data_IF_741191092193
#
_entry.id   IF_741191092193
#
_cell.length_a   1.000
_cell.length_b   1.000
_cell.length_c   1.000
_cell.angle_alpha   90.00
_cell.angle_beta   90.00
_cell.angle_gamma   90.00
#
_symmetry.space_group_name_H-M   'P 1'
#
loop_
_entity.id
_entity.type
_entity.pdbx_description
1 polymer ?
#
# COMPACT_ATOMS: atom_id res chain seq x y z
N UNK A 1 -4.74 -39.96 2.37
CA UNK A 1 -4.40 -38.84 2.17
C UNK A 1 -4.42 -37.73 3.23
N UNK A 2 -3.38 -37.90 3.74
CA UNK A 2 -3.15 -37.22 5.46
C UNK A 2 -4.06 -35.65 5.13
N UNK A 3 -5.09 -35.11 5.91
CA UNK A 3 -5.42 -33.94 5.67
C UNK A 3 -4.06 -32.97 5.85
N UNK A 4 -4.22 -32.16 5.19
CA UNK A 4 -3.24 -30.99 5.27
C UNK A 4 -3.46 -29.86 6.30
N UNK A 5 -4.45 -30.28 6.66
CA UNK A 5 -4.79 -29.05 7.49
C UNK A 5 -4.05 -29.21 9.01
N UNK A 6 -4.17 -30.83 8.86
CA UNK A 6 -3.62 -31.02 10.51
C UNK A 6 -2.34 -30.43 11.11
N UNK A 7 -1.63 -30.13 9.73
CA UNK A 7 -0.55 -29.55 10.47
C UNK A 7 -0.49 -27.97 11.26
N UNK A 8 -1.69 -27.47 10.66
CA UNK A 8 -1.71 -26.12 10.79
C UNK A 8 -2.61 -26.14 12.38
N UNK A 9 -2.49 -25.14 13.35
CA UNK A 9 -3.26 -25.29 14.84
C UNK A 9 -4.85 -24.44 14.00
N UNK A 10 -5.58 -24.89 15.15
CA UNK A 10 -7.08 -24.04 14.70
C UNK A 10 -7.12 -23.32 14.83
N UNK A 11 -7.38 -22.42 13.53
CA UNK A 11 -7.98 -21.03 13.25
C UNK A 11 -6.90 -20.47 12.45
N UNK A 12 -5.45 -21.11 12.52
CA UNK A 12 -4.29 -20.26 11.82
C UNK A 12 -4.76 -19.92 10.17
N UNK A 13 -5.35 -20.35 9.38
CA UNK A 13 -6.21 -20.48 7.98
C UNK A 13 -6.58 -19.34 7.71
N UNK A 14 -7.76 -19.40 8.69
CA UNK A 14 -9.15 -18.17 9.14
C UNK A 14 -8.33 -17.05 9.73
N UNK A 15 -7.70 -17.21 10.44
CA UNK A 15 -6.62 -15.86 11.05
C UNK A 15 -5.51 -15.17 10.01
N UNK A 16 -4.89 -16.01 9.18
CA UNK A 16 -3.62 -15.38 8.47
C UNK A 16 -3.74 -15.63 7.04
N UNK A 17 -4.37 -16.79 6.41
CA UNK A 17 -4.85 -17.34 4.96
C UNK A 17 -5.34 -16.40 4.25
N UNK A 18 -7.33 -16.40 4.92
CA UNK A 18 -8.36 -15.56 4.59
C UNK A 18 -7.82 -13.78 3.94
N UNK A 19 -7.08 -13.15 5.26
CA UNK A 19 -7.29 -12.05 4.83
C UNK A 19 -5.93 -11.83 4.10
N UNK A 20 -4.62 -12.85 3.52
CA UNK A 20 -3.95 -12.56 2.28
C UNK A 20 -3.91 -12.76 1.18
N UNK A 21 -4.81 -13.99 1.22
CA UNK A 21 -5.65 -14.28 -0.20
C UNK A 21 -6.63 -13.12 -0.85
N UNK A 22 -7.26 -12.65 0.23
CA UNK A 22 -8.30 -11.98 -0.35
C UNK A 22 -7.56 -10.53 -0.55
N UNK A 23 -6.34 -9.99 0.08
CA UNK A 23 -5.71 -9.21 -0.11
C UNK A 23 -5.11 -9.04 -1.21
N UNK A 24 -4.56 -10.36 -1.76
CA UNK A 24 -3.67 -10.65 -2.83
C UNK A 24 -4.78 -10.63 -4.27
N UNK A 25 -5.72 -10.97 -3.97
CA UNK A 25 -6.91 -11.15 -5.15
C UNK A 25 -7.45 -9.52 -5.10
N UNK A 26 -7.64 -8.40 -4.23
CA UNK A 26 -8.00 -7.13 -4.37
C UNK A 26 -6.66 -6.29 -4.89
N UNK A 27 -5.48 -6.26 -4.57
CA UNK A 27 -4.76 -5.76 -4.74
C UNK A 27 -4.87 -5.42 -6.27
N UNK A 28 -4.67 -6.27 -7.08
CA UNK A 28 -4.40 -5.80 -8.84
C UNK A 28 -5.49 -5.49 -9.13
N UNK A 29 -6.52 -5.44 -9.00
CA UNK A 29 -7.95 -4.13 -9.62
C UNK A 29 -7.88 -2.91 -8.87
N UNK A 30 -7.25 -2.74 -7.66
CA UNK A 30 -7.43 -1.54 -6.98
C UNK A 30 -5.87 -0.83 -7.41
N UNK A 31 -4.67 -1.59 -8.36
CA UNK A 31 -3.70 -0.94 -8.97
C UNK A 31 -4.28 -0.40 -9.86
N UNK A 32 -4.48 -1.20 -10.80
CA UNK A 32 -5.23 -0.85 -12.51
C UNK A 32 -6.05 0.39 -12.19
N UNK A 33 -6.68 0.77 -10.94
CA UNK A 33 -7.52 1.90 -10.86
C UNK A 33 -6.35 3.04 -10.84
N UNK A 34 -5.40 2.71 -9.86
CA UNK A 34 -4.37 3.80 -9.58
C UNK A 34 -3.85 4.79 -11.16
N UNK A 35 -3.50 3.36 -11.87
CA UNK A 35 -2.71 3.53 -13.04
C UNK A 35 -3.71 4.29 -13.67
N UNK A 36 -4.79 3.71 -13.96
CA UNK A 36 -6.20 4.93 -14.98
C UNK A 36 -5.74 6.16 -14.09
N UNK A 37 -5.97 6.35 -12.83
CA UNK A 37 -5.77 7.71 -11.67
C UNK A 37 -4.92 8.13 -12.52
N UNK A 38 -3.20 7.59 -12.58
CA UNK A 38 -2.13 8.33 -12.97
C UNK A 38 -2.18 8.50 -14.78
N UNK A 39 -2.51 8.02 -15.17
CA UNK A 39 -2.79 8.05 -17.22
C UNK A 39 -4.14 9.07 -17.51
N UNK A 40 -4.93 9.53 -16.51
CA UNK A 40 -5.80 10.79 -16.27
C UNK A 40 -5.15 11.96 -16.06
N UNK A 41 -4.81 11.87 -14.83
CA UNK A 41 -3.88 12.86 -14.43
C UNK A 41 -3.24 13.81 -15.59
N UNK A 42 -2.12 12.88 -15.92
CA UNK A 42 -0.98 13.43 -17.11
C UNK A 42 -1.48 13.98 -18.30
N UNK A 43 -2.89 13.55 -18.96
CA UNK A 43 -3.73 14.14 -19.66
C UNK A 43 -4.36 15.59 -19.36
N UNK A 44 -5.13 15.36 -18.28
CA UNK A 44 -5.89 16.46 -17.73
C UNK A 44 -5.13 17.63 -17.52
N UNK A 45 -4.08 17.52 -16.55
CA UNK A 45 -3.26 18.58 -15.76
C UNK A 45 -1.71 18.68 -16.18
N UNK A 46 -1.67 19.17 -17.60
CA UNK A 46 -0.63 19.92 -18.79
C UNK A 46 0.15 20.95 -18.15
N UNK A 47 -0.66 21.66 -17.10
CA UNK A 47 -0.24 22.96 -16.94
C UNK A 47 0.87 23.01 -15.47
N UNK A 48 -0.27 21.60 -15.15
CA UNK A 48 0.83 22.11 -13.41
C UNK A 48 2.32 21.60 -13.47
N UNK A 49 2.82 22.31 -12.36
CA UNK A 49 4.30 22.20 -11.72
C UNK A 49 5.08 21.03 -11.91
N UNK A 50 5.62 20.78 -12.46
CA UNK A 50 6.70 19.67 -12.97
C UNK A 50 7.21 19.20 -11.20
N UNK A 51 7.18 20.07 -10.64
CA UNK A 51 7.34 19.21 -9.14
C UNK A 51 6.04 18.39 -8.46
N UNK A 52 4.75 18.72 -8.93
CA UNK A 52 3.75 17.67 -8.32
C UNK A 52 3.70 16.30 -9.28
N UNK A 53 4.03 16.60 -10.84
CA UNK A 53 4.41 15.89 -11.47
C UNK A 53 5.49 14.73 -11.40
N UNK A 54 6.18 15.15 -10.64
CA UNK A 54 7.38 14.43 -10.25
C UNK A 54 7.13 13.70 -9.18
N UNK A 55 6.50 14.28 -8.37
CA UNK A 55 5.85 13.38 -6.81
C UNK A 55 4.71 12.06 -7.37
N UNK A 56 3.78 12.65 -8.69
CA UNK A 56 2.85 11.67 -8.67
C UNK A 56 3.51 10.30 -9.59
N UNK A 57 4.46 10.32 -10.67
CA UNK A 57 5.38 9.83 -11.13
C UNK A 57 6.50 8.70 -9.85
N UNK A 58 6.57 9.48 -9.23
CA UNK A 58 7.44 8.79 -7.78
C UNK A 58 6.66 8.14 -7.57
N UNK A 59 5.42 8.60 -6.87
CA UNK A 59 4.31 7.55 -6.56
C UNK A 59 4.00 6.24 -7.10
N UNK A 60 3.75 6.70 -8.50
CA UNK A 60 2.95 5.32 -9.16
C UNK A 60 4.21 4.37 -9.52
N UNK A 61 5.97 4.93 -9.28
CA UNK A 61 6.79 3.76 -8.75
C UNK A 61 6.88 3.14 -8.35
N UNK A 62 6.64 4.00 -6.64
CA UNK A 62 6.51 3.16 -5.63
C UNK A 62 5.05 1.87 -5.44
N UNK A 63 4.20 2.41 -5.91
CA UNK A 63 2.62 1.35 -6.12
C UNK A 63 3.31 0.67 -6.92
N UNK A 64 4.05 0.35 -8.05
CA UNK A 64 4.66 -0.49 -9.11
C UNK A 64 5.20 -1.78 -8.25
N UNK A 65 6.17 -0.96 -7.30
CA UNK A 65 6.97 -1.94 -6.96
C UNK A 65 6.23 -2.27 -5.87
N UNK A 66 5.51 -1.95 -5.20
CA UNK A 66 4.74 -2.46 -4.20
C UNK A 66 3.91 -3.58 -4.31
N UNK A 67 3.12 -3.17 -5.78
CA UNK A 67 2.27 -4.71 -6.09
C UNK A 67 3.14 -6.03 -6.61
N UNK A 68 4.62 -5.42 -7.28
CA UNK A 68 5.49 -6.50 -7.67
C UNK A 68 6.24 -7.65 -6.76
N UNK A 69 6.44 -6.76 -5.24
CA UNK A 69 6.54 -6.99 -3.95
C UNK A 69 5.58 -8.41 -3.22
N UNK A 70 4.08 -7.82 -3.26
CA UNK A 70 2.72 -8.38 -2.63
C UNK A 70 2.70 -9.67 -3.81
N UNK A 71 2.72 -9.31 -4.64
CA UNK A 71 2.52 -10.95 -5.67
C UNK A 71 3.23 -11.74 -5.74
N UNK A 72 4.97 -11.39 -5.54
CA UNK A 72 5.90 -12.53 -5.35
C UNK A 72 6.02 -12.95 -4.20
N UNK A 73 5.57 -12.40 -3.07
CA UNK A 73 5.57 -12.49 -1.54
C UNK A 73 4.15 -13.80 -1.55
N UNK A 74 3.73 -13.18 -2.24
CA UNK A 74 1.58 -14.11 -2.64
C UNK A 74 2.42 -15.64 -2.69
N UNK A 75 2.94 -15.43 -4.14
CA UNK A 75 3.46 -16.68 -4.51
C UNK A 75 4.14 -17.94 -3.95
N UNK A 76 5.23 -17.22 -3.37
CA UNK A 76 6.22 -17.75 -2.92
C UNK A 76 5.55 -18.56 -1.64
N UNK A 77 4.46 -17.69 -0.82
CA UNK A 77 4.48 -18.31 0.58
C UNK A 77 3.11 -19.02 -0.06
N UNK A 78 2.07 -18.91 -0.55
CA UNK A 78 0.96 -20.28 -1.33
C UNK A 78 1.69 -21.09 -2.23
N UNK A 79 2.27 -21.00 -3.06
CA UNK A 79 2.30 -21.92 -4.03
C UNK A 79 3.97 -22.55 -3.67
N UNK A 80 4.97 -22.17 -3.32
CA UNK A 80 6.33 -22.68 -2.52
C UNK A 80 6.07 -23.20 -1.46
N UNK A 81 5.97 -22.30 -0.57
CA UNK A 81 6.01 -22.64 0.83
C UNK A 81 4.82 -23.29 1.71
N UNK A 82 3.66 -23.60 0.99
CA UNK A 82 1.94 -24.37 0.86
C UNK A 82 1.60 -23.52 2.69
N UNK A 83 2.03 -22.12 2.89
CA UNK A 83 1.84 -21.41 3.76
C UNK A 83 2.67 -21.84 5.57
N UNK A 84 4.41 -22.01 4.86
CA UNK A 84 5.20 -22.17 5.73
C UNK A 84 5.10 -21.04 6.65
N UNK A 85 6.09 -21.42 8.36
CA UNK A 85 5.57 -20.45 9.19
C UNK A 85 7.02 -19.35 9.15
N UNK A 86 7.69 -19.04 8.43
CA UNK A 86 8.30 -17.89 7.74
C UNK A 86 7.89 -17.29 6.53
N UNK A 87 8.09 -16.05 6.91
CA UNK A 87 7.33 -14.78 6.34
C UNK A 87 8.41 -14.56 5.08
N UNK A 88 8.14 -14.68 3.91
CA UNK A 88 8.76 -14.16 2.88
C UNK A 88 9.55 -12.73 3.17
N UNK A 89 10.56 -12.52 2.88
CA UNK A 89 11.14 -10.86 3.09
C UNK A 89 10.99 -10.20 2.11
N UNK A 90 10.60 -10.12 0.91
CA UNK A 90 9.29 -9.57 0.18
C UNK A 90 7.98 -8.90 0.72
N UNK A 91 7.46 -9.82 1.49
CA UNK A 91 6.14 -8.98 2.56
C UNK A 91 6.98 -7.73 3.13
N UNK A 92 8.01 -8.14 4.16
CA UNK A 92 8.45 -6.82 4.92
C UNK A 92 8.62 -5.45 3.93
N UNK A 93 9.36 -5.93 2.83
CA UNK A 93 9.83 -5.18 1.63
C UNK A 93 8.11 -4.45 0.80
N UNK A 94 7.34 -4.85 0.97
CA UNK A 94 6.20 -4.06 0.95
C UNK A 94 5.68 -3.70 1.07
N UNK A 95 5.17 -4.08 2.92
CA UNK A 95 4.74 -3.51 3.95
C UNK A 95 5.44 -1.99 4.16
N UNK A 96 6.71 -2.23 4.29
CA UNK A 96 7.59 -0.57 4.37
C UNK A 96 7.20 0.26 3.31
N UNK A 97 7.14 -0.27 1.82
CA UNK A 97 6.36 0.58 0.51
C UNK A 97 5.31 1.01 0.60
N UNK A 98 4.47 0.26 1.70
CA UNK A 98 3.36 0.79 1.71
C UNK A 98 3.16 1.82 2.41
N UNK A 99 3.78 2.07 3.67
CA UNK A 99 4.06 2.65 4.57
C UNK A 99 4.67 4.13 4.43
N UNK A 100 5.92 4.07 3.39
CA UNK A 100 6.38 5.30 2.35
C UNK A 100 5.64 5.89 1.46
N UNK A 101 4.43 4.84 0.45
CA UNK A 101 3.32 5.64 -0.27
C UNK A 101 2.60 6.44 0.79
N UNK A 102 2.14 5.63 1.91
CA UNK A 102 0.98 6.54 2.52
C UNK A 102 1.37 7.85 2.70
N UNK A 103 3.22 7.82 3.40
CA UNK A 103 3.67 8.92 4.04
C UNK A 103 3.50 10.37 2.90
N UNK A 104 3.90 9.79 1.33
CA UNK A 104 3.74 10.78 0.83
C UNK A 104 2.90 11.35 0.17
N UNK A 105 1.77 10.64 0.03
CA UNK A 105 0.69 10.70 -0.19
C UNK A 105 -0.52 11.99 0.93
N UNK A 106 -0.27 11.46 2.08
CA UNK A 106 -0.28 12.69 3.06
C UNK A 106 0.13 13.59 3.09
N UNK A 107 1.50 14.16 2.88
CA UNK A 107 2.71 15.39 2.68
C UNK A 107 1.83 15.89 1.42
N UNK A 108 1.62 15.32 -0.01
CA UNK A 108 0.65 15.92 -0.75
C UNK A 108 -0.44 16.15 -0.95
N UNK A 109 -1.22 15.50 0.19
CA UNK A 109 -2.79 16.22 0.04
C UNK A 109 -2.66 17.04 1.08
N UNK A 110 -1.56 17.36 2.56
CA UNK A 110 -1.99 18.52 3.27
C UNK A 110 -1.75 19.53 2.60
N UNK A 111 -0.53 19.43 1.59
CA UNK A 111 0.09 20.66 0.86
C UNK A 111 -0.81 21.10 -0.14
N UNK A 112 -1.81 20.14 -0.59
CA UNK A 112 -2.61 20.85 -1.34
C UNK A 112 -4.17 21.53 -0.43
N UNK A 113 -4.72 20.75 0.40
CA UNK A 113 -5.58 21.46 1.52
C UNK A 113 -4.71 22.77 1.96
N UNK A 114 -3.48 23.21 2.54
CA UNK A 114 -3.26 23.95 2.87
C UNK A 114 -3.21 25.11 2.12
N UNK A 115 -3.05 25.00 0.90
CA UNK A 115 -3.34 26.26 -0.36
C UNK A 115 -4.26 26.75 -0.72
N UNK A 116 -5.71 25.38 -0.36
CA UNK A 116 -7.07 25.41 -0.80
C UNK A 116 -7.78 26.11 0.23
N UNK A 117 -7.26 25.99 1.57
CA UNK A 117 -7.83 26.60 2.96
C UNK A 117 -7.65 27.89 3.26
N UNK A 118 -7.46 28.76 2.42
CA UNK A 118 -7.34 30.50 2.78
C UNK A 118 -6.89 30.49 3.64
N UNK A 119 -5.60 30.11 4.06
CA UNK A 119 -5.16 29.85 5.97
C UNK A 119 -6.30 29.53 7.21
N UNK A 120 -7.21 28.70 6.57
CA UNK A 120 -8.37 28.67 7.68
C UNK A 120 -7.47 27.14 7.82
N UNK A 121 -7.32 26.85 9.60
CA UNK A 121 -6.71 25.64 10.20
C UNK A 121 -7.23 24.41 10.31
N UNK A 122 -8.58 23.58 9.66
CA UNK A 122 -9.13 22.78 10.62
C UNK A 122 -9.00 21.32 10.19
N UNK A 123 -8.42 21.54 8.86
CA UNK A 123 -8.31 19.65 7.70
C UNK A 123 -7.01 19.13 7.73
N UNK A 124 -5.62 20.33 8.05
CA UNK A 124 -4.80 19.64 7.56
C UNK A 124 -3.79 18.83 8.86
N UNK A 125 -3.95 19.41 9.98
CA UNK A 125 -4.18 18.57 11.80
C UNK A 125 -4.36 17.05 11.75
N UNK A 126 -5.74 17.07 10.97
CA UNK A 126 -6.11 15.89 11.14
C UNK A 126 -5.73 14.58 10.62
N UNK A 127 -5.37 15.20 9.21
CA UNK A 127 -4.12 14.13 8.27
C UNK A 127 -2.59 13.92 8.75
N UNK A 128 -2.21 14.77 9.31
CA UNK A 128 -0.93 15.02 9.78
C UNK A 128 -1.08 13.63 11.49
N UNK A 129 -2.11 13.94 12.20
CA UNK A 129 -2.04 13.20 13.38
C UNK A 129 -2.71 11.66 12.78
N UNK A 130 -3.55 11.37 11.95
CA UNK A 130 -3.40 10.11 11.52
C UNK A 130 -2.40 9.37 10.44
N UNK A 131 -1.57 10.22 9.80
CA UNK A 131 -0.34 10.08 9.57
C UNK A 131 1.20 9.81 10.44
N UNK A 132 0.57 10.89 11.61
CA UNK A 132 1.92 9.68 12.72
C UNK A 132 1.54 9.10 13.53
N UNK A 133 0.16 8.68 13.61
CA UNK A 133 -0.74 7.51 14.18
C UNK A 133 -0.19 6.16 13.34
N UNK A 134 0.32 6.55 12.17
CA UNK A 134 0.56 5.07 11.31
C UNK A 134 2.16 4.83 11.41
N UNK A 135 2.96 5.66 12.01
CA UNK A 135 4.22 5.57 11.86
C UNK A 135 4.60 4.82 13.71
N UNK A 136 3.67 5.59 14.59
CA UNK A 136 3.25 4.32 15.92
C UNK A 136 3.42 2.96 15.71
N UNK A 137 2.43 2.82 14.81
CA UNK A 137 2.10 1.29 14.59
C UNK A 137 3.50 0.26 14.23
N UNK A 138 4.14 0.75 13.61
CA UNK A 138 4.91 0.41 13.54
C UNK A 138 6.28 -0.13 14.10
N UNK A 139 6.87 0.92 15.58
CA UNK A 139 7.20 1.03 16.88
C UNK A 139 7.15 0.18 17.55
N UNK A 140 7.95 -1.18 18.00
CA UNK A 140 7.30 -2.00 18.74
C UNK A 140 7.29 -1.37 20.15
#
# INVERSE_FOLDING_TARGET
MADPTAFYPPGYLAAVGVPLITGAMLTPPLYGIGVAQVAYYYRSFQNDPIAVKLVVGILFLLDTAHIICHLQSSYEWFIIELLGPIMPILFCVGLFLTYTIIFVVQCSYAARVYILSNKNKFVAPLVIVLACGQISMFVP
#
